data_IF_571226227775
#
_entry.id   IF_571226227775
#
_cell.length_a   1.000
_cell.length_b   1.000
_cell.length_c   1.000
_cell.angle_alpha   90.00
_cell.angle_beta   90.00
_cell.angle_gamma   90.00
#
_symmetry.space_group_name_H-M   'P 1'
#
loop_
_entity.id
_entity.type
_entity.pdbx_description
1 polymer ?
#
# COMPACT_ATOMS: atom_id res chain seq x y z
N UNK A 1 -9.48 -34.44 25.94
CA UNK A 1 -9.29 -33.62 24.80
C UNK A 1 -7.98 -34.99 24.53
N UNK A 2 -8.59 -35.57 23.07
CA UNK A 2 -7.52 -36.67 23.09
C UNK A 2 -6.29 -35.80 22.38
N UNK A 3 -4.76 -36.11 22.38
CA UNK A 3 -3.98 -35.54 21.50
C UNK A 3 -4.20 -36.06 20.26
N UNK A 4 -4.12 -35.19 18.87
CA UNK A 4 -3.47 -35.44 17.75
C UNK A 4 -2.54 -36.05 17.93
N UNK A 5 -2.35 -37.42 16.52
CA UNK A 5 -1.53 -38.53 17.21
C UNK A 5 -0.38 -37.55 15.91
N UNK A 6 0.88 -37.97 16.12
CA UNK A 6 2.31 -37.41 15.38
C UNK A 6 2.35 -37.56 14.27
N UNK A 7 1.62 -38.60 13.61
CA UNK A 7 1.04 -38.92 12.03
C UNK A 7 0.04 -38.22 11.62
N UNK A 8 -0.86 -37.66 12.21
CA UNK A 8 -1.81 -36.47 11.92
C UNK A 8 -0.97 -35.40 12.05
N UNK A 9 -0.75 -34.83 12.94
CA UNK A 9 0.01 -33.53 12.41
C UNK A 9 1.18 -33.60 11.33
N UNK A 10 1.96 -34.52 11.26
CA UNK A 10 2.64 -34.52 10.11
C UNK A 10 2.16 -34.64 8.52
N UNK A 11 1.15 -34.84 8.61
CA UNK A 11 -0.03 -35.31 7.51
C UNK A 11 -0.89 -34.18 7.47
N UNK A 12 -1.22 -33.23 7.96
CA UNK A 12 -1.58 -31.58 8.34
C UNK A 12 -0.16 -30.99 7.95
N UNK A 13 0.90 -30.54 8.69
CA UNK A 13 2.30 -30.15 7.85
C UNK A 13 2.56 -30.75 6.93
N UNK A 14 2.57 -31.04 6.38
CA UNK A 14 2.47 -32.06 5.21
C UNK A 14 1.51 -31.25 3.71
N UNK A 15 0.02 -31.65 4.63
CA UNK A 15 -1.07 -30.77 3.50
C UNK A 15 -0.74 -29.37 3.37
N UNK A 16 -0.57 -28.48 4.70
CA UNK A 16 -0.24 -27.35 4.88
C UNK A 16 0.81 -26.60 4.10
N UNK A 17 2.62 -27.38 4.25
CA UNK A 17 3.32 -27.31 3.39
C UNK A 17 2.59 -27.14 2.00
N UNK A 18 2.19 -28.41 1.17
CA UNK A 18 2.09 -28.73 -0.02
C UNK A 18 0.84 -27.48 -0.50
N UNK A 19 0.32 -27.64 0.20
CA UNK A 19 -1.26 -26.19 -0.29
C UNK A 19 -0.29 -24.96 -0.16
N UNK A 20 0.52 -24.78 0.96
CA UNK A 20 1.26 -22.96 0.74
C UNK A 20 2.45 -23.22 -0.49
N UNK A 21 2.90 -24.27 -1.10
CA UNK A 21 4.23 -24.53 -2.31
C UNK A 21 2.79 -24.75 -3.51
N UNK A 22 2.02 -25.09 -3.18
CA UNK A 22 1.00 -24.84 -4.21
C UNK A 22 0.29 -23.73 -4.67
N UNK A 23 0.12 -22.51 -3.89
CA UNK A 23 -0.19 -21.46 -4.02
C UNK A 23 0.22 -20.48 -4.42
N UNK A 24 1.52 -20.26 -4.49
CA UNK A 24 2.57 -19.35 -5.33
C UNK A 24 3.11 -19.83 -6.41
N UNK A 25 2.74 -20.43 -7.76
CA UNK A 25 2.88 -20.74 -8.60
C UNK A 25 3.14 -19.72 -9.17
N UNK A 26 4.17 -19.91 -10.94
CA UNK A 26 4.82 -18.93 -11.53
C UNK A 26 3.65 -18.32 -12.31
N UNK A 27 2.29 -19.07 -12.33
CA UNK A 27 1.05 -18.40 -12.98
C UNK A 27 0.32 -17.37 -13.12
N UNK A 28 0.43 -17.39 -11.12
CA UNK A 28 -0.34 -16.19 -10.91
C UNK A 28 0.61 -14.69 -10.26
N UNK A 29 2.19 -14.50 -10.68
CA UNK A 29 3.01 -13.84 -10.79
C UNK A 29 2.89 -12.57 -12.01
N UNK A 30 2.87 -11.63 -11.41
CA UNK A 30 2.69 -10.69 -12.36
C UNK A 30 1.13 -10.57 -12.70
N UNK A 31 0.19 -10.97 -12.41
CA UNK A 31 -1.62 -10.69 -12.25
C UNK A 31 -1.49 -8.99 -11.62
N UNK A 32 -0.75 -8.78 -11.25
CA UNK A 32 -1.30 -7.51 -10.43
C UNK A 32 -0.44 -6.46 -11.23
N UNK A 33 0.88 -6.92 -11.98
CA UNK A 33 1.44 -5.46 -12.89
C UNK A 33 0.41 -6.34 -14.24
N UNK A 34 0.15 -7.12 -14.97
CA UNK A 34 -1.28 -7.49 -15.94
C UNK A 34 -2.12 -6.81 -16.16
N UNK A 35 -2.98 -6.72 -14.49
CA UNK A 35 -4.22 -5.65 -14.22
C UNK A 35 -3.90 -4.19 -14.20
N UNK A 36 -2.79 -4.08 -13.78
CA UNK A 36 -2.51 -2.37 -13.62
C UNK A 36 -2.02 -1.36 -14.52
N UNK A 37 -1.89 -2.43 -15.93
CA UNK A 37 -0.95 -2.03 -16.75
C UNK A 37 -1.44 -0.57 -17.78
N UNK A 38 -1.20 -0.14 -18.58
CA UNK A 38 -2.01 0.96 -19.41
C UNK A 38 -2.96 0.09 -20.26
N UNK A 39 -3.95 0.51 -20.66
CA UNK A 39 -4.45 1.68 -20.49
C UNK A 39 -5.32 1.34 -18.69
N UNK A 40 -5.48 2.69 -17.96
CA UNK A 40 -6.12 2.53 -16.41
C UNK A 40 -8.03 2.34 -16.60
N UNK A 41 -8.41 2.36 -15.96
CA UNK A 41 -10.07 2.02 -15.70
C UNK A 41 -10.21 0.64 -16.41
N UNK A 42 -9.37 -0.43 -16.90
CA UNK A 42 -10.01 -2.00 -16.82
C UNK A 42 -9.69 -2.59 -15.96
N UNK A 43 -9.44 -2.60 -15.29
CA UNK A 43 -8.47 -3.54 -14.30
C UNK A 43 -9.64 -4.64 -13.63
N UNK A 44 -10.69 -4.25 -13.79
CA UNK A 44 -11.83 -5.21 -13.46
C UNK A 44 -12.18 -6.35 -14.68
N UNK A 45 -11.91 -5.66 -15.94
CA UNK A 45 -12.36 -6.43 -16.86
C UNK A 45 -10.73 -7.58 -16.83
N UNK A 46 -9.52 -6.78 -17.05
CA UNK A 46 -8.32 -7.93 -16.92
C UNK A 46 -8.61 -8.76 -15.57
N UNK A 47 -8.83 -8.44 -14.74
CA UNK A 47 -9.25 -9.62 -13.38
C UNK A 47 -10.08 -10.56 -13.54
N UNK A 48 -10.95 -10.18 -14.09
CA UNK A 48 -12.17 -11.07 -14.87
C UNK A 48 -11.59 -11.93 -15.96
N UNK A 49 -10.84 -11.67 -16.68
CA UNK A 49 -9.98 -12.42 -18.07
C UNK A 49 -8.94 -13.20 -17.41
N UNK A 50 -8.49 -12.62 -16.21
CA UNK A 50 -7.38 -14.03 -15.75
C UNK A 50 -8.22 -14.81 -14.99
N UNK A 51 -9.20 -14.64 -14.87
CA UNK A 51 -9.91 -15.55 -13.77
C UNK A 51 -10.68 -16.82 -14.79
N UNK A 52 -11.06 -15.54 -15.90
CA UNK A 52 -12.46 -17.26 -17.17
C UNK A 52 -11.23 -17.56 -17.71
N UNK A 53 -9.70 -17.82 -17.93
CA UNK A 53 -8.96 -18.46 -19.23
C UNK A 53 -9.40 -18.55 -20.24
N UNK A 54 -9.05 -18.88 -21.26
CA UNK A 54 -7.30 -19.59 -21.38
C UNK A 54 -6.40 -17.84 -21.77
N UNK A 55 -6.63 -17.37 -22.33
CA UNK A 55 -6.89 -16.24 -22.89
C UNK A 55 -5.33 -15.35 -22.29
N UNK A 56 -4.08 -15.04 -22.22
CA UNK A 56 -3.58 -15.02 -21.75
C UNK A 56 -3.82 -13.15 -22.04
N UNK A 57 -3.81 -12.35 -20.17
CA UNK A 57 -3.39 -10.84 -20.27
C UNK A 57 -2.20 -9.99 -20.18
N UNK A 58 -2.21 -9.23 -20.82
CA UNK A 58 -0.66 -8.20 -21.23
C UNK A 58 0.65 -9.54 -21.10
N UNK A 59 0.46 -10.47 -21.99
CA UNK A 59 1.57 -11.52 -21.39
C UNK A 59 1.38 -12.19 -20.37
N UNK A 60 0.51 -11.85 -19.79
CA UNK A 60 0.49 -13.18 -18.70
C UNK A 60 -0.58 -13.95 -18.86
N UNK A 61 0.01 -15.45 -18.00
CA UNK A 61 -0.97 -16.56 -18.26
C UNK A 61 -2.22 -16.58 -17.30
N UNK A 62 -3.27 -16.47 -18.21
CA UNK A 62 -4.96 -16.54 -17.27
C UNK A 62 -4.92 -18.06 -16.05
N UNK A 63 -5.67 -18.39 -15.78
CA UNK A 63 -5.90 -19.67 -15.01
C UNK A 63 -5.95 -20.63 -16.13
N UNK A 64 -5.65 -21.43 -15.45
CA UNK A 64 -5.14 -23.08 -15.84
C UNK A 64 -6.92 -22.98 -15.74
N UNK A 65 -7.57 -24.52 -17.06
CA UNK A 65 -8.85 -24.93 -16.86
C UNK A 65 -8.87 -25.77 -15.49
N UNK A 66 -7.86 -26.54 -15.04
CA UNK A 66 -8.10 -27.63 -14.05
C UNK A 66 -7.99 -26.63 -12.77
N UNK A 67 -7.70 -25.26 -12.47
CA UNK A 67 -8.19 -24.89 -11.17
C UNK A 67 -9.21 -24.00 -11.09
N UNK A 68 -10.34 -24.10 -10.14
CA UNK A 68 -10.86 -23.41 -9.29
C UNK A 68 -11.14 -21.35 -9.81
N UNK A 69 -11.89 -20.99 -10.14
CA UNK A 69 -11.41 -19.44 -10.46
C UNK A 69 -11.58 -18.82 -8.75
N UNK A 70 -12.72 -19.08 -8.14
CA UNK A 70 -12.74 -18.21 -6.50
C UNK A 70 -11.75 -18.78 -5.55
N UNK A 71 -11.60 -20.39 -5.44
CA UNK A 71 -10.18 -20.80 -4.83
C UNK A 71 -8.49 -19.25 -5.47
N UNK A 72 -8.26 -19.51 -6.70
CA UNK A 72 -7.59 -18.95 -7.29
C UNK A 72 -7.59 -17.44 -7.11
N UNK A 73 -8.80 -17.08 -6.80
CA UNK A 73 -8.84 -15.53 -6.85
C UNK A 73 -8.51 -15.01 -5.19
N UNK A 74 -8.90 -16.16 -4.41
CA UNK A 74 -8.59 -16.43 -3.04
C UNK A 74 -7.61 -15.68 -2.48
N UNK A 75 -6.27 -16.98 -3.25
CA UNK A 75 -4.88 -17.22 -3.31
C UNK A 75 -4.33 -15.85 -4.11
N UNK A 76 -5.09 -15.26 -5.14
CA UNK A 76 -4.08 -14.28 -5.56
C UNK A 76 -4.53 -13.07 -4.37
N UNK A 77 -5.07 -12.90 -3.46
CA UNK A 77 -5.25 -11.51 -2.49
C UNK A 77 -5.05 -12.19 -1.28
N UNK A 78 -4.66 -13.06 -1.38
CA UNK A 78 -3.75 -13.68 0.12
C UNK A 78 -2.42 -13.17 0.02
N UNK A 79 -1.89 -13.56 -1.04
CA UNK A 79 -0.34 -13.44 -1.39
C UNK A 79 -0.51 -12.51 -2.56
N UNK A 80 -1.30 -11.16 -2.95
CA UNK A 80 -0.72 -10.09 -3.01
C UNK A 80 0.25 -9.77 -3.29
N UNK A 81 1.06 -9.38 -4.21
CA UNK A 81 2.72 -8.46 -4.33
C UNK A 81 2.09 -7.36 -5.16
N UNK A 82 2.40 -6.39 -4.65
CA UNK A 82 2.05 -5.25 -5.04
C UNK A 82 3.27 -4.66 -6.00
N UNK A 83 3.56 -4.16 -7.40
CA UNK A 83 4.19 -3.92 -8.22
C UNK A 83 4.94 -2.75 -7.73
N UNK A 84 6.00 -2.29 -7.56
CA UNK A 84 6.60 -0.55 -7.24
C UNK A 84 6.32 0.04 -8.76
N UNK A 85 5.81 -0.13 -9.64
CA UNK A 85 5.84 0.87 -10.66
C UNK A 85 5.03 2.06 -10.53
N UNK A 86 5.42 3.23 -11.08
CA UNK A 86 4.77 4.47 -11.03
C UNK A 86 3.07 3.81 -11.67
N UNK A 87 3.33 2.97 -12.84
CA UNK A 87 1.92 2.51 -13.27
C UNK A 87 0.88 2.22 -12.40
N UNK A 88 1.05 1.13 -11.53
CA UNK A 88 0.65 0.21 -10.52
C UNK A 88 0.32 1.22 -9.59
N UNK A 89 0.96 2.37 -9.19
CA UNK A 89 0.48 3.05 -7.77
C UNK A 89 -1.02 4.15 -8.58
N UNK A 90 -0.31 4.10 -10.21
CA UNK A 90 -1.66 5.28 -10.66
C UNK A 90 -2.86 4.48 -10.78
N UNK A 91 -2.71 3.19 -10.44
CA UNK A 91 -3.49 2.16 -10.96
C UNK A 91 -4.23 2.02 -9.45
N UNK A 92 -4.03 2.24 -8.37
CA UNK A 92 -3.72 1.23 -7.67
C UNK A 92 -5.56 1.40 -7.43
N UNK A 93 -5.71 2.56 -7.07
CA UNK A 93 -7.52 2.72 -6.71
C UNK A 93 -8.47 2.25 -7.71
N UNK A 94 -7.83 2.07 -9.14
CA UNK A 94 -8.92 1.22 -9.79
C UNK A 94 -8.51 -0.34 -9.79
N UNK A 95 -7.53 -1.03 -9.24
CA UNK A 95 -7.22 -1.99 -8.76
C UNK A 95 -7.66 -2.44 -7.61
N UNK A 96 -8.01 -2.07 -6.55
CA UNK A 96 -8.33 -2.27 -5.18
C UNK A 96 -9.95 -2.17 -5.39
N UNK A 97 -10.55 -1.15 -6.26
CA UNK A 97 -11.85 -1.28 -6.67
C UNK A 97 -12.38 -2.79 -7.83
N UNK A 98 -11.70 -2.90 -8.29
CA UNK A 98 -11.43 -4.23 -8.89
C UNK A 98 -11.67 -5.66 -8.13
N UNK A 99 -10.82 -5.87 -7.59
CA UNK A 99 -10.80 -6.77 -6.17
C UNK A 99 -12.35 -7.13 -5.67
N UNK A 100 -12.45 -6.06 -5.04
CA UNK A 100 -13.76 -5.68 -4.48
C UNK A 100 -15.09 -5.63 -5.23
N UNK A 101 -14.91 -5.34 -6.52
CA UNK A 101 -16.34 -5.55 -7.20
C UNK A 101 -16.12 -6.84 -7.56
N UNK A 102 -15.15 -7.79 -8.15
CA UNK A 102 -15.32 -9.29 -8.52
C UNK A 102 -15.54 -10.00 -6.42
N UNK A 103 -15.01 -9.83 -5.52
CA UNK A 103 -15.67 -10.43 -4.54
C UNK A 103 -16.79 -10.25 -4.55
N UNK A 104 -17.35 -8.85 -4.49
CA UNK A 104 -19.08 -8.64 -4.09
C UNK A 104 -20.12 -9.24 -5.11
N UNK A 105 -19.34 -9.33 -6.40
CA UNK A 105 -20.66 -10.47 -7.29
C UNK A 105 -20.47 -12.07 -6.56
N UNK A 106 -19.33 -12.20 -6.28
CA UNK A 106 -19.22 -13.71 -5.65
C UNK A 106 -19.43 -13.80 -4.80
N UNK A 107 -19.62 -13.25 -3.59
CA UNK A 107 -20.26 -13.24 -2.26
C UNK A 107 -18.99 -13.87 -1.64
N UNK A 108 -18.02 -13.26 -1.89
CA UNK A 108 -16.64 -13.72 -1.72
C UNK A 108 -16.17 -12.82 -0.22
N UNK A 109 -15.76 -13.55 1.12
CA UNK A 109 -15.96 -13.17 2.55
C UNK A 109 -14.30 -12.25 2.06
N UNK A 110 -13.91 -10.97 1.97
CA UNK A 110 -12.82 -10.88 1.77
C UNK A 110 -11.69 -10.53 3.25
N UNK A 111 -12.43 -10.44 4.39
CA UNK A 111 -11.71 -10.19 5.64
C UNK A 111 -10.43 -11.64 5.55
N UNK A 112 -10.72 -12.45 5.52
CA UNK A 112 -9.88 -13.74 5.79
C UNK A 112 -8.61 -13.93 5.10
N UNK A 113 -8.93 -13.04 3.98
CA UNK A 113 -7.81 -12.42 2.72
C UNK A 113 -6.73 -11.69 2.73
N UNK A 114 -7.31 -10.57 3.45
CA UNK A 114 -6.70 -9.36 3.74
C UNK A 114 -6.03 -9.23 4.82
N UNK A 115 -6.34 -9.78 6.07
CA UNK A 115 -5.78 -10.00 7.12
C UNK A 115 -4.43 -10.22 7.24
N UNK A 116 -4.33 -11.55 6.57
CA UNK A 116 -3.12 -12.72 6.39
C UNK A 116 -2.58 -11.97 5.90
N UNK A 117 -2.71 -11.29 4.43
CA UNK A 117 -2.11 -10.08 3.33
C UNK A 117 -1.46 -8.98 4.42
N UNK A 118 -1.97 -8.67 4.89
CA UNK A 118 -2.04 -7.22 5.84
C UNK A 118 -0.99 -7.72 6.86
N UNK A 119 -1.03 -8.61 7.60
CA UNK A 119 0.09 -9.36 8.65
C UNK A 119 1.03 -9.58 7.74
N UNK A 120 1.12 -10.34 7.09
CA UNK A 120 2.51 -10.36 5.79
C UNK A 120 3.32 -9.21 5.98
N UNK A 121 2.61 -8.16 5.39
CA UNK A 121 3.13 -6.92 4.69
C UNK A 121 3.90 -6.40 6.08
N UNK A 122 3.21 -6.43 7.62
CA UNK A 122 3.48 -5.62 8.35
C UNK A 122 4.11 -6.26 9.94
N UNK A 123 4.16 -7.80 9.56
CA UNK A 123 4.84 -8.70 10.82
C UNK A 123 6.40 -8.39 10.50
N UNK A 124 6.82 -7.44 11.06
CA UNK A 124 8.25 -7.70 11.14
C UNK A 124 8.68 -5.95 10.73
N UNK A 125 10.07 -5.50 11.15
CA UNK A 125 10.57 -4.49 10.91
C UNK A 125 10.41 -4.44 9.24
N UNK A 126 10.30 -3.35 8.36
CA UNK A 126 10.67 -3.19 7.03
C UNK A 126 12.29 -3.24 7.11
N UNK A 127 12.63 -3.41 5.66
CA UNK A 127 13.95 -3.99 5.29
C UNK A 127 15.17 -3.19 5.62
N UNK A 128 14.54 -1.64 6.15
CA UNK A 128 15.70 -0.39 6.14
C UNK A 128 16.20 -0.68 7.43
N UNK A 129 15.64 -1.41 8.63
CA UNK A 129 15.72 -1.33 10.11
C UNK A 129 17.37 -2.33 10.20
N UNK A 130 17.04 -3.27 9.09
CA UNK A 130 18.70 -4.22 8.80
C UNK A 130 20.03 -3.30 7.82
N UNK A 131 19.32 -2.68 7.16
CA UNK A 131 20.34 -1.58 6.23
C UNK A 131 19.66 -0.43 6.13
N UNK A 132 20.01 0.64 7.16
CA UNK A 132 20.22 1.91 7.11
C UNK A 132 20.58 2.87 5.86
N UNK A 133 19.59 2.63 4.44
CA UNK A 133 19.49 3.68 3.70
C UNK A 133 19.05 2.89 2.49
N UNK A 134 18.16 1.52 2.31
CA UNK A 134 17.60 1.18 2.09
C UNK A 134 16.39 0.77 2.21
N UNK A 135 15.33 2.13 1.82
CA UNK A 135 14.02 2.54 1.97
C UNK A 135 13.09 1.55 1.05
N UNK A 136 12.95 0.63 2.07
CA UNK A 136 11.46 -0.29 1.69
C UNK A 136 10.38 0.24 1.02
N UNK A 137 10.45 0.19 -0.19
CA UNK A 137 9.75 1.04 -1.15
C UNK A 137 8.18 0.31 -0.86
N UNK A 138 8.15 -1.60 -1.15
CA UNK A 138 7.17 -2.30 -0.65
C UNK A 138 6.49 -1.90 0.54
N UNK A 139 7.01 -1.42 1.78
CA UNK A 139 6.34 -1.11 3.15
C UNK A 139 5.18 -0.06 2.92
N UNK A 140 5.89 1.39 2.11
CA UNK A 140 5.58 1.91 1.66
C UNK A 140 3.99 2.44 0.75
N UNK A 141 4.37 1.32 -0.47
CA UNK A 141 3.23 0.82 -1.10
C UNK A 141 1.81 -0.01 -0.06
N UNK A 142 2.36 -0.97 0.17
CA UNK A 142 1.29 -1.52 1.45
C UNK A 142 0.45 -0.73 1.90
N UNK A 143 1.56 0.60 2.65
CA UNK A 143 0.62 1.47 3.77
C UNK A 143 -0.46 2.45 2.71
N UNK A 144 0.12 2.53 1.34
CA UNK A 144 -0.98 3.53 0.85
C UNK A 144 -1.99 2.64 0.42
N UNK A 145 -1.97 0.74 0.06
CA UNK A 145 -2.95 0.28 -0.26
C UNK A 145 -4.01 0.06 0.80
N UNK A 146 -3.96 0.20 2.30
CA UNK A 146 -4.35 -0.25 3.38
C UNK A 146 -4.89 1.49 3.37
N UNK A 147 -4.34 2.10 3.25
CA UNK A 147 -4.89 4.28 3.09
C UNK A 147 -6.41 3.80 2.43
N UNK A 148 -5.94 3.35 1.24
CA UNK A 148 -7.36 3.82 -0.38
C UNK A 148 -7.98 2.86 0.36
N UNK A 149 -7.79 1.42 0.83
CA UNK A 149 -8.97 0.63 1.28
C UNK A 149 -10.20 0.91 1.53
N UNK A 150 -9.57 1.97 2.95
CA UNK A 150 -9.77 2.79 3.83
C UNK A 150 -11.18 4.14 3.38
N UNK A 151 -10.39 4.74 2.69
CA UNK A 151 -10.55 6.00 1.83
C UNK A 151 -11.75 5.52 1.15
N UNK A 152 -12.17 4.48 0.26
CA UNK A 152 -12.76 4.32 -0.80
C UNK A 152 -13.98 3.72 -0.03
N UNK A 153 -14.23 3.13 1.20
CA UNK A 153 -14.87 2.81 1.99
C UNK A 153 -15.02 1.06 1.48
N UNK A 154 -13.81 0.39 0.84
CA UNK A 154 -14.00 -1.14 0.93
C UNK A 154 -13.50 -1.88 2.32
N UNK A 155 -13.02 -1.64 3.28
CA UNK A 155 -12.45 -2.09 4.50
C UNK A 155 -11.75 -1.12 5.30
N UNK A 156 -11.39 -1.55 6.29
CA UNK A 156 -10.26 -1.20 7.10
C UNK A 156 -9.17 -2.62 7.74
N UNK A 157 -8.65 -2.73 7.90
CA UNK A 157 -7.58 -3.54 8.62
C UNK A 157 -6.94 -3.18 9.70
N UNK A 158 -7.35 -4.54 11.03
CA UNK A 158 -6.38 -4.09 12.92
C UNK A 158 -4.84 -3.98 12.53
N UNK A 159 -4.41 -4.18 11.39
CA UNK A 159 -2.57 -3.40 11.43
C UNK A 159 -2.73 -2.52 10.81
N UNK A 160 -4.06 -1.36 10.45
CA UNK A 160 -3.69 -0.20 9.77
C UNK A 160 -3.47 0.38 10.95
N UNK A 161 -4.49 0.66 12.08
CA UNK A 161 -4.11 1.51 12.59
C UNK A 161 -3.03 1.45 13.94
N UNK A 162 -2.24 0.16 13.88
CA UNK A 162 -1.17 0.29 14.60
C UNK A 162 -0.26 0.31 13.52
N UNK A 163 0.07 -0.21 12.61
CA UNK A 163 1.31 -0.05 11.50
C UNK A 163 1.07 2.04 11.24
N UNK A 164 0.25 2.71 11.03
CA UNK A 164 0.49 4.29 11.36
C UNK A 164 0.81 4.87 12.78
N UNK A 165 0.58 4.24 13.73
CA UNK A 165 0.82 4.79 15.13
C UNK A 165 2.24 4.21 15.34
N UNK A 166 2.61 2.95 14.78
CA UNK A 166 4.06 2.02 15.27
C UNK A 166 4.87 3.30 14.16
N UNK A 167 4.67 3.59 12.61
CA UNK A 167 5.70 4.40 12.06
C UNK A 167 5.91 5.84 12.81
N UNK A 168 4.97 6.23 13.46
CA UNK A 168 5.30 7.60 14.03
C UNK A 168 5.97 7.66 15.20
N UNK A 169 6.27 6.06 15.59
CA UNK A 169 6.71 5.56 17.30
C UNK A 169 6.05 6.05 18.27
N UNK A 170 4.86 5.62 18.15
CA UNK A 170 3.39 6.16 18.93
C UNK A 170 3.46 5.29 20.22
N UNK A 171 3.72 3.80 19.72
CA UNK A 171 3.39 2.40 19.80
C UNK A 171 5.00 2.03 21.19
N UNK A 172 5.28 1.71 19.88
CA UNK A 172 6.68 0.81 20.28
C UNK A 172 8.31 2.18 20.53
N UNK A 173 8.01 3.15 20.79
CA UNK A 173 8.90 4.27 20.65
C UNK A 173 9.83 4.68 19.25
N UNK A 174 10.61 5.46 20.02
CA UNK A 174 12.02 5.53 18.25
C UNK A 174 12.63 4.56 17.70
N UNK A 175 12.78 3.94 19.19
CA UNK A 175 13.54 2.66 18.54
C UNK A 175 13.20 1.71 17.24
N UNK A 176 11.59 2.06 17.33
CA UNK A 176 11.05 1.49 16.55
C UNK A 176 10.48 2.37 14.69
N UNK A 177 11.14 3.34 15.00
CA UNK A 177 10.93 4.51 13.45
C UNK A 177 12.34 3.83 12.58
N UNK A 178 11.80 3.70 11.29
CA UNK A 178 12.62 4.31 10.10
C UNK A 178 11.89 5.14 8.66
N UNK A 179 12.40 4.96 8.20
CA UNK A 179 12.52 6.43 7.06
C UNK A 179 11.59 6.01 6.25
N UNK A 180 11.25 4.16 6.12
CA UNK A 180 10.48 3.76 5.10
C UNK A 180 8.88 3.75 6.17
N UNK A 181 9.04 3.67 7.85
CA UNK A 181 7.85 3.39 8.24
C UNK A 181 7.22 4.99 8.52
N UNK A 182 8.02 5.84 8.51
CA UNK A 182 8.09 7.33 8.59
C UNK A 182 7.03 7.70 6.92
N UNK A 183 7.74 7.45 5.90
CA UNK A 183 7.13 7.92 4.43
C UNK A 183 5.78 6.86 4.72
N UNK A 184 5.90 5.44 4.85
CA UNK A 184 4.43 4.55 4.56
C UNK A 184 3.67 5.18 5.84
N UNK A 185 3.61 5.75 6.79
CA UNK A 185 2.80 6.50 7.69
C UNK A 185 2.26 7.71 7.22
N UNK A 186 2.95 8.93 6.09
CA UNK A 186 2.93 9.49 5.47
C UNK A 186 1.84 8.98 4.40
N UNK A 187 2.04 7.64 3.65
CA UNK A 187 1.21 7.81 2.89
C UNK A 187 -0.57 7.08 3.10
N UNK A 188 -0.24 6.57 4.50
CA UNK A 188 -1.18 6.33 5.27
C UNK A 188 -2.36 7.58 5.33
N UNK A 189 -1.69 8.65 5.78
CA UNK A 189 -2.58 10.12 6.34
C UNK A 189 -2.59 10.73 4.66
N UNK A 190 -1.49 10.93 3.81
CA UNK A 190 -2.07 11.54 2.74
C UNK A 190 -3.87 10.89 2.30
N UNK A 191 -3.56 9.35 2.07
CA UNK A 191 -4.60 8.11 1.42
C UNK A 191 -5.75 8.21 2.09
N UNK A 192 -5.71 8.31 3.01
CA UNK A 192 -6.87 8.23 3.94
C UNK A 192 -6.93 8.87 5.44
N UNK A 193 -5.81 9.83 6.01
CA UNK A 193 -6.18 10.22 7.01
C UNK A 193 -7.19 11.82 7.24
N UNK A 194 -7.92 12.27 5.95
CA UNK A 194 -9.32 12.85 6.81
C UNK A 194 -10.26 11.61 6.61
N UNK A 195 -10.39 10.60 6.39
CA UNK A 195 -11.28 9.81 6.58
C UNK A 195 -11.15 9.14 8.37
N UNK A 196 -9.70 8.64 8.69
CA UNK A 196 -9.22 8.20 10.09
C UNK A 196 -9.35 9.36 11.02
N UNK A 197 -9.02 11.37 10.40
CA UNK A 197 -9.79 12.18 11.45
C UNK A 197 -11.28 12.19 12.13
N UNK A 198 -12.18 12.18 10.86
CA UNK A 198 -13.99 11.17 10.96
C UNK A 198 -13.99 10.27 12.40
N UNK A 199 -13.41 9.66 11.43
CA UNK A 199 -13.22 8.66 12.09
C UNK A 199 -13.15 8.67 13.52
N UNK A 200 -11.94 9.18 14.26
CA UNK A 200 -11.57 9.45 15.36
C UNK A 200 -12.48 10.54 15.99
N UNK A 201 -13.08 11.29 15.25
CA UNK A 201 -14.39 11.89 16.01
C UNK A 201 -16.27 11.48 16.42
N UNK A 202 -16.04 10.22 15.89
CA UNK A 202 -16.81 9.19 15.70
C UNK A 202 -18.31 8.85 15.27
N UNK A 203 -17.41 9.78 13.85
CA UNK A 203 -18.34 9.94 12.31
C UNK A 203 -17.84 8.62 12.06
N UNK A 204 -18.21 7.26 12.40
CA UNK A 204 -17.72 6.29 11.40
C UNK A 204 -17.53 6.42 9.41
N UNK A 205 -17.27 5.35 9.06
CA UNK A 205 -17.79 4.50 7.62
C UNK A 205 -19.17 5.63 7.46
N UNK A 206 -19.52 5.80 6.62
CA UNK A 206 -21.12 5.98 6.16
C UNK A 206 -21.59 4.97 5.37
N UNK A 207 -20.32 4.29 4.36
CA UNK A 207 -20.45 2.77 3.82
C UNK A 207 -20.31 2.34 4.83
N UNK A 208 -20.90 1.28 5.71
CA UNK A 208 -20.64 0.34 6.33
C UNK A 208 -20.54 -0.82 5.06
N UNK A 209 -19.38 -1.52 4.93
CA UNK A 209 -19.27 -2.29 3.46
C UNK A 209 -20.13 -3.43 3.83
N UNK A 210 -20.75 -3.73 3.36
CA UNK A 210 -22.09 -4.96 3.54
C UNK A 210 -21.46 -6.41 3.49
N UNK A 211 -20.08 -6.54 3.19
CA UNK A 211 -19.11 -7.23 3.29
C UNK A 211 -17.75 -7.49 4.51
N UNK A 212 -17.92 -6.94 5.22
CA UNK A 212 -16.34 -6.76 6.35
C UNK A 212 -17.30 -6.64 7.59
N UNK A 213 -18.10 -7.67 7.78
CA UNK A 213 -18.27 -7.56 9.35
C UNK A 213 -17.36 -7.68 10.56
N UNK A 214 -17.62 -6.74 11.42
CA UNK A 214 -16.59 -6.55 13.21
C UNK A 214 -15.43 -6.16 12.33
N UNK A 215 -15.49 -5.15 13.48
CA UNK A 215 -13.93 -4.60 12.99
C UNK A 215 -13.43 -4.16 15.04
N UNK A 216 -12.74 -4.72 14.90
CA UNK A 216 -11.47 -4.84 16.02
C UNK A 216 -10.13 -3.76 16.61
N UNK A 217 -10.41 -2.30 16.52
CA UNK A 217 -9.71 -1.53 17.24
C UNK A 217 -9.72 -0.15 16.78
N UNK A 218 -11.26 0.55 16.99
CA UNK A 218 -11.13 1.72 16.29
C UNK A 218 -10.58 2.79 16.98
N UNK A 219 -9.94 3.75 16.56
CA UNK A 219 -9.31 4.88 16.98
C UNK A 219 -10.24 5.26 18.14
N UNK A 220 -9.40 5.56 19.13
CA UNK A 220 -10.78 5.58 20.68
C UNK A 220 -11.62 7.09 20.95
N UNK A 221 -10.59 7.91 20.23
CA UNK A 221 -11.18 9.19 20.64
C UNK A 221 -9.90 10.02 19.19
N UNK A 222 -11.31 11.95 19.70
CA UNK A 222 -10.33 12.50 18.66
C UNK A 222 -8.97 13.05 19.59
N UNK A 223 -8.40 12.71 20.07
CA UNK A 223 -6.83 13.11 21.05
C UNK A 223 -5.77 12.41 19.90
N UNK A 224 -6.54 10.99 20.09
CA UNK A 224 -5.62 10.44 18.96
C UNK A 224 -5.21 10.07 18.08
N UNK A 225 -5.94 11.12 17.03
CA UNK A 225 -5.59 11.65 15.56
C UNK A 225 -4.67 13.17 16.12
N UNK A 226 -4.48 14.05 16.94
CA UNK A 226 -4.05 14.91 17.40
C UNK A 226 -2.61 14.41 17.77
N UNK A 227 -2.37 13.18 18.44
CA UNK A 227 -1.16 12.84 19.03
C UNK A 227 -0.07 12.20 17.26
N UNK A 228 -1.25 11.79 16.64
CA UNK A 228 -0.68 11.00 15.04
C UNK A 228 0.08 12.79 14.60
N UNK A 229 -1.18 13.70 14.61
CA UNK A 229 -0.61 14.77 13.67
C UNK A 229 1.15 15.68 14.90
N UNK A 230 1.15 15.46 15.74
CA UNK A 230 1.72 16.06 16.61
C UNK A 230 3.14 15.02 16.90
N UNK A 231 3.05 13.99 16.07
CA UNK A 231 4.06 13.21 16.15
C UNK A 231 4.64 13.43 14.56
N UNK A 232 3.59 13.52 13.45
CA UNK A 232 4.84 13.65 12.22
C UNK A 232 5.20 15.26 12.58
N UNK A 233 4.87 16.51 13.58
CA UNK A 233 5.46 17.67 13.32
C UNK A 233 7.15 17.16 14.63
N UNK A 234 7.13 16.13 15.20
CA UNK A 234 8.18 16.01 15.84
C UNK A 234 9.59 15.38 14.78
N UNK A 235 8.70 14.49 13.91
CA UNK A 235 9.58 13.70 13.48
C UNK A 235 10.32 14.79 12.45
N UNK A 236 9.20 15.78 12.05
CA UNK A 236 9.86 16.30 10.93
C UNK A 236 11.38 17.23 10.92
N UNK A 237 11.29 17.25 12.75
CA UNK A 237 12.46 17.94 13.05
C UNK A 237 13.57 16.99 13.45
N UNK A 238 12.90 16.11 14.01
CA UNK A 238 14.25 15.26 14.32
C UNK A 238 14.74 14.28 13.21
N UNK A 239 14.30 13.88 12.10
CA UNK A 239 15.02 13.39 10.91
C UNK A 239 15.98 14.29 10.07
N UNK A 240 17.07 13.49 9.35
CA UNK A 240 17.88 14.07 8.87
C UNK A 240 17.72 13.83 7.65
N UNK A 241 16.79 12.84 7.08
CA UNK A 241 16.79 12.14 5.91
C UNK A 241 15.97 13.17 5.01
N UNK A 242 16.66 14.02 3.85
CA UNK A 242 15.86 14.89 2.96
C UNK A 242 14.69 14.51 2.67
N UNK A 243 14.77 13.37 1.84
CA UNK A 243 13.41 12.63 1.35
C UNK A 243 12.07 12.42 1.73
N UNK A 244 12.20 12.05 3.35
CA UNK A 244 11.30 11.71 4.47
C UNK A 244 11.14 13.08 5.09
N UNK A 245 11.96 14.13 5.23
CA UNK A 245 11.44 15.59 6.06
C UNK A 245 10.49 16.20 4.43
N UNK A 246 10.59 15.75 3.35
CA UNK A 246 10.04 16.40 2.29
C UNK A 246 8.53 15.92 2.10
N UNK A 247 8.65 14.54 2.12
CA UNK A 247 7.13 14.11 2.81
C UNK A 247 6.82 14.24 3.88
N UNK A 248 7.38 14.49 5.06
CA UNK A 248 6.73 14.45 6.29
C UNK A 248 5.92 16.54 6.21
N UNK A 249 6.71 16.85 5.50
CA UNK A 249 6.23 18.47 5.40
C UNK A 249 5.07 18.63 4.35
N UNK A 250 5.19 18.06 3.59
CA UNK A 250 3.96 17.57 2.40
C UNK A 250 2.80 17.24 3.28
N UNK A 251 2.76 16.22 4.33
CA UNK A 251 1.73 15.80 4.74
C UNK A 251 2.00 16.63 5.55
N UNK A 252 2.05 17.51 6.63
CA UNK A 252 1.73 19.03 7.51
C UNK A 252 1.24 19.68 6.57
N UNK A 253 1.19 19.96 5.29
CA UNK A 253 0.93 20.96 4.59
C UNK A 253 -0.85 20.79 4.09
N UNK A 254 -0.67 19.44 3.41
CA UNK A 254 -2.35 18.34 3.54
C UNK A 254 -3.40 18.89 4.51
N UNK A 255 -2.49 18.60 5.64
CA UNK A 255 -3.93 18.68 6.89
C UNK A 255 -4.14 20.24 7.47
N UNK A 256 -3.34 21.03 6.73
CA UNK A 256 -3.43 22.15 6.83
C UNK A 256 -3.97 22.92 6.10
N UNK A 257 -4.02 23.15 5.05
CA UNK A 257 -4.60 23.26 3.76
C UNK A 257 -5.33 22.09 3.10
N UNK A 258 -5.70 21.27 3.29
CA UNK A 258 -6.29 19.99 2.25
C UNK A 258 -7.89 20.08 3.17
N UNK A 259 -8.38 19.55 2.54
CA UNK A 259 -9.91 18.78 2.98
C UNK A 259 -10.60 17.43 2.49
N UNK A 260 -9.95 16.76 1.68
CA UNK A 260 -10.27 15.85 1.23
C UNK A 260 -8.50 14.71 1.22
N UNK A 261 -9.23 13.33 1.44
CA UNK A 261 -7.93 12.39 1.26
C UNK A 261 -7.48 12.43 -0.45
N UNK A 262 -6.20 12.06 -0.64
CA UNK A 262 -5.93 12.35 -1.84
C UNK A 262 -5.80 10.86 -2.44
N UNK A 263 -6.21 10.69 -4.13
CA UNK A 263 -6.10 9.63 -4.51
C UNK A 263 -4.80 8.74 -4.74
N UNK A 264 -4.77 7.59 -4.90
CA UNK A 264 -3.05 6.54 -5.09
C UNK A 264 -2.51 7.50 -6.11
N UNK A 265 -2.57 8.20 -7.08
CA UNK A 265 -1.90 8.93 -8.06
C UNK A 265 -1.47 9.59 -7.20
N UNK A 266 -2.13 10.98 -6.77
CA UNK A 266 -1.44 12.54 -5.70
C UNK A 266 -1.04 11.58 -5.32
N UNK A 267 -1.10 11.04 -4.23
CA UNK A 267 -0.01 10.59 -2.82
C UNK A 267 1.44 9.69 -3.72
N UNK A 268 1.39 9.22 -4.69
CA UNK A 268 2.76 8.65 -5.23
C UNK A 268 3.04 9.76 -6.19
N UNK A 269 2.81 10.84 -6.48
CA UNK A 269 2.91 11.98 -7.22
C UNK A 269 4.22 12.64 -6.15
N UNK A 270 3.26 13.46 -4.83
CA UNK A 270 3.84 13.43 -3.72
C UNK A 270 5.44 12.81 -3.14
N UNK A 271 4.91 11.59 -3.20
CA UNK A 271 6.12 10.93 -2.13
C UNK A 271 7.16 10.55 -3.56
N UNK A 272 7.29 10.02 -4.56
CA UNK A 272 8.18 9.23 -5.32
C UNK A 272 8.60 10.63 -6.23
N UNK A 273 7.97 11.51 -6.75
CA UNK A 273 8.11 12.87 -8.04
C UNK A 273 8.22 13.82 -7.49
N UNK A 274 7.82 14.43 -6.01
CA UNK A 274 7.81 15.76 -5.80
C UNK A 274 8.79 15.56 -4.77
N UNK A 275 8.71 14.98 -4.07
CA UNK A 275 9.97 14.77 -2.97
C UNK A 275 11.05 14.24 -2.94
N UNK A 276 11.17 13.26 -3.69
CA UNK A 276 12.37 12.43 -3.88
C UNK A 276 13.61 12.95 -4.46
N UNK A 277 14.80 13.03 -3.72
CA UNK A 277 16.04 13.64 -4.32
C UNK A 277 16.32 13.07 -5.99
N UNK A 278 16.34 14.02 -6.82
CA UNK A 278 17.09 13.84 -7.93
C UNK A 278 15.91 13.32 -9.21
N UNK A 279 14.56 13.33 -8.37
CA UNK A 279 13.19 13.13 -9.83
C UNK A 279 12.82 14.69 -10.22
N UNK A 280 13.37 15.57 -9.24
CA UNK A 280 12.89 16.78 -9.92
C UNK A 280 13.36 17.81 -11.45
N UNK A 281 12.47 16.87 -12.22
CA UNK A 281 12.51 17.04 -13.26
C UNK A 281 12.51 18.54 -13.92
N UNK A 282 13.48 19.33 -13.67
CA UNK A 282 13.50 20.89 -14.83
C UNK A 282 14.27 21.77 -13.44
N UNK A 283 15.44 22.27 -13.14
CA UNK A 283 15.83 23.27 -13.14
C UNK A 283 17.37 23.54 -13.46
N UNK A 284 17.48 24.37 -14.25
CA UNK A 284 19.03 25.05 -14.88
C UNK A 284 19.35 23.96 -15.91
N UNK A 285 19.52 25.20 -17.07
CA UNK A 285 20.07 26.18 -16.92
C UNK A 285 20.15 26.58 -18.78
N UNK A 286 19.55 27.76 -19.36
CA UNK A 286 20.16 28.39 -20.47
C UNK A 286 21.84 29.11 -20.07
N UNK A 287 22.67 28.19 -20.72
CA UNK A 287 24.21 29.02 -20.73
C UNK A 287 24.05 29.66 -22.24
N UNK A 288 23.14 30.47 -22.49
CA UNK A 288 24.06 31.46 -23.70
C UNK A 288 25.49 31.90 -23.48
N UNK A 289 26.52 31.27 -23.58
CA UNK A 289 27.71 31.86 -23.58
C UNK A 289 27.44 33.19 -24.09
N UNK A 290 27.72 34.65 -23.81
CA UNK A 290 28.58 35.34 -24.22
C UNK A 290 29.91 35.38 -24.14
N UNK A 291 30.35 34.96 -25.60
CA UNK A 291 31.72 35.04 -25.81
C UNK A 291 31.61 36.83 -27.00
N UNK A 292 31.84 37.50 -26.06
CA UNK A 292 32.11 38.45 -26.57
C UNK A 292 33.44 39.09 -24.95
N UNK A 293 34.58 39.31 -25.13
CA UNK A 293 35.61 39.69 -26.05
C UNK A 293 36.93 39.03 -25.66
N UNK A 294 38.00 39.05 -26.16
CA UNK A 294 39.21 39.35 -26.55
C UNK A 294 39.86 38.56 -27.54
N UNK A 295 40.53 39.58 -28.46
CA UNK A 295 40.92 40.63 -28.90
C UNK A 295 42.24 40.65 -29.67
N UNK A 296 41.93 41.88 -30.38
CA UNK A 296 42.78 42.04 -31.28
C UNK A 296 44.48 41.53 -31.41
N UNK A 297 44.88 41.78 -32.64
CA UNK A 297 46.34 40.78 -32.92
C UNK A 297 46.37 41.05 -34.42
N UNK A 298 47.70 42.09 -35.09
CA UNK A 298 47.37 42.16 -36.66
C UNK A 298 47.91 40.87 -37.50
#
# INVERSE_FOLDING_TARGET
>A
MAKKSKREKAMEEKEHVETQYFRLQPWVKGWAEAITAPPGGVAYRRLCQLLSGPEPVNGVPSRPPCLDAESLFADFVEYLDLPDTPQAMESLDDFLSAIFTYSREKKIDMKPLINPWAERQFLGPPGDFGDPGNIDMGYIISSLFLARMFALELGYVSFGWTNLRQGLGLRLGDEWVSESTLIGSCAQLLGGGHRIRKWCTGIGLEGRPDYFDGWLEKPSKKRDFQEVLAAVEVWYEKTENEWTKAVLLATKEHFQFGFRDLTSKEVYEIIFEKTKPGTASGDEATAVEQAENDGAGE
#
